data_IF_381935763864
#
_entry.id   IF_381935763864
#
_cell.length_a   1.000
_cell.length_b   1.000
_cell.length_c   1.000
_cell.angle_alpha   90.00
_cell.angle_beta   90.00
_cell.angle_gamma   90.00
#
_symmetry.space_group_name_H-M   'P 1'
#
loop_
_entity.id
_entity.type
_entity.pdbx_description
1 polymer ?
#
# COMPACT_ATOMS: atom_id res chain seq x y z
N UNK A 1 -13.09 -0.40 14.04
CA UNK A 1 -12.25 -1.12 12.51
C UNK A 1 -13.11 -1.18 11.15
N UNK A 2 -12.90 -1.34 10.05
CA UNK A 2 -13.33 -1.17 8.35
C UNK A 2 -12.89 -2.68 8.25
N UNK A 3 -13.40 -3.45 7.74
CA UNK A 3 -13.28 -4.71 7.13
C UNK A 3 -13.78 -4.96 5.36
N UNK A 4 -12.62 -4.98 5.01
CA UNK A 4 -13.16 -5.46 3.13
C UNK A 4 -12.87 -6.65 3.04
N UNK A 5 -13.94 -7.26 2.31
CA UNK A 5 -13.78 -8.89 1.85
C UNK A 5 -13.73 -8.81 0.74
N UNK A 6 -13.12 -9.62 -0.33
CA UNK A 6 -13.18 -9.58 -1.71
C UNK A 6 -13.37 -11.82 -1.72
N UNK A 7 -14.81 -11.51 -1.83
CA UNK A 7 -15.24 -13.05 -2.91
C UNK A 7 -15.21 -13.28 -3.76
N UNK A 8 -14.11 -14.37 -4.65
CA UNK A 8 -14.17 -14.49 -6.28
C UNK A 8 -14.36 -15.93 -6.79
N UNK A 9 -15.23 -15.68 -7.59
CA UNK A 9 -15.05 -17.38 -8.65
C UNK A 9 -14.84 -16.80 -9.84
N UNK A 10 -14.44 -17.87 -10.95
CA UNK A 10 -14.19 -18.09 -12.20
C UNK A 10 -14.78 -18.98 -12.69
N UNK A 11 -15.26 -18.83 -14.30
CA UNK A 11 -15.72 -19.96 -15.10
C UNK A 11 -14.44 -20.19 -16.31
N UNK A 12 -13.85 -19.36 -16.03
CA UNK A 12 -12.77 -19.76 -16.69
C UNK A 12 -11.28 -18.90 -16.23
N UNK A 13 -9.80 -19.50 -16.42
CA UNK A 13 -8.67 -18.89 -15.85
C UNK A 13 -8.49 -17.91 -16.23
N UNK A 14 -8.15 -17.10 -15.30
CA UNK A 14 -7.89 -15.48 -15.52
C UNK A 14 -7.73 -14.83 -14.46
N UNK A 15 -6.42 -13.56 -14.30
CA UNK A 15 -5.57 -13.34 -14.17
C UNK A 15 -6.78 -12.52 -12.66
N UNK A 16 -6.11 -12.67 -11.67
CA UNK A 16 -7.42 -11.33 -10.34
C UNK A 16 -6.48 -11.01 -9.16
N UNK A 17 -6.56 -9.72 -9.32
CA UNK A 17 -6.18 -8.66 -7.83
C UNK A 17 -6.79 -7.73 -7.76
N UNK A 18 -7.69 -7.36 -6.66
CA UNK A 18 -8.40 -6.63 -6.13
C UNK A 18 -7.62 -5.97 -4.88
N UNK A 19 -8.25 -4.66 -4.67
CA UNK A 19 -7.67 -3.72 -4.06
C UNK A 19 -8.51 -2.76 -3.45
N UNK A 20 -8.45 -1.47 -2.44
CA UNK A 20 -9.16 -0.72 -2.61
C UNK A 20 -8.16 0.74 -2.48
N UNK A 21 -8.61 1.75 -3.39
CA UNK A 21 -7.49 2.86 -3.62
C UNK A 21 -7.96 3.72 -2.71
N UNK A 22 -8.36 3.96 -1.53
CA UNK A 22 -9.15 4.74 -0.36
C UNK A 22 -7.27 5.40 0.14
N UNK A 23 -7.62 6.57 -0.18
CA UNK A 23 -6.56 7.53 -0.32
C UNK A 23 -6.52 7.98 1.62
N UNK A 24 -6.04 8.10 2.52
CA UNK A 24 -5.63 8.51 3.79
C UNK A 24 -4.47 9.52 4.18
N UNK A 25 -5.59 10.33 5.23
CA UNK A 25 -4.63 11.49 5.71
C UNK A 25 -4.95 11.80 7.44
N UNK A 26 -4.23 11.20 8.25
CA UNK A 26 -4.65 10.88 9.73
C UNK A 26 -4.58 12.47 10.20
N UNK A 27 -4.39 13.65 9.42
CA UNK A 27 -4.70 14.91 9.81
C UNK A 27 -5.91 15.39 9.90
N UNK A 28 -6.74 14.71 9.01
CA UNK A 28 -7.94 15.06 8.42
C UNK A 28 -7.48 15.95 7.88
N UNK A 29 -7.14 15.51 6.51
CA UNK A 29 -6.58 15.97 4.83
C UNK A 29 -6.50 17.72 5.29
N UNK A 30 -6.18 17.99 6.08
CA UNK A 30 -5.86 19.53 6.62
C UNK A 30 -4.27 19.83 6.08
N UNK A 31 -3.44 19.24 5.94
CA UNK A 31 -2.07 19.53 5.81
C UNK A 31 -1.29 17.97 4.99
N UNK A 32 -0.27 18.12 4.29
CA UNK A 32 0.74 17.47 3.59
C UNK A 32 0.65 16.07 4.90
N UNK A 33 1.17 14.91 4.16
CA UNK A 33 0.94 13.90 5.09
C UNK A 33 2.92 13.75 5.88
N UNK A 34 3.59 14.72 5.44
CA UNK A 34 4.87 14.48 5.63
C UNK A 34 5.01 13.99 7.17
N UNK A 35 4.50 14.51 8.06
CA UNK A 35 4.28 14.13 10.00
C UNK A 35 4.02 13.50 10.02
N UNK A 36 3.37 12.05 8.99
CA UNK A 36 2.92 10.85 9.54
C UNK A 36 4.47 10.01 10.05
N UNK A 37 4.64 9.28 10.62
CA UNK A 37 5.27 8.20 10.86
C UNK A 37 4.48 6.61 11.00
N UNK A 38 5.35 6.04 9.64
CA UNK A 38 5.14 5.21 9.24
C UNK A 38 6.18 4.04 9.89
N UNK A 39 5.32 2.41 9.92
CA UNK A 39 5.93 1.77 9.99
C UNK A 39 5.50 0.38 8.75
N UNK A 40 6.32 -0.31 8.09
CA UNK A 40 5.42 -1.08 7.44
C UNK A 40 6.60 -2.81 7.04
N UNK A 41 5.75 -3.79 7.08
CA UNK A 41 6.53 -5.00 8.00
C UNK A 41 6.87 -5.86 6.22
N UNK A 42 7.81 -5.08 6.13
CA UNK A 42 8.92 -5.75 4.77
C UNK A 42 10.43 -6.27 4.66
N UNK A 43 11.12 -6.56 4.41
CA UNK A 43 12.20 -6.57 3.81
C UNK A 43 12.42 -6.45 2.45
N UNK A 44 11.56 -6.02 1.42
CA UNK A 44 11.78 -6.13 0.24
C UNK A 44 10.68 -5.16 -0.62
N UNK A 45 10.81 -4.94 -1.57
CA UNK A 45 10.45 -3.79 -2.24
C UNK A 45 10.29 -4.50 -3.68
N UNK A 46 9.77 -4.87 -4.68
CA UNK A 46 9.77 -4.94 -6.12
C UNK A 46 9.77 -3.81 -6.99
N UNK A 47 11.24 -4.22 -7.66
CA UNK A 47 12.29 -3.21 -8.91
C UNK A 47 11.39 -3.04 -10.11
N UNK A 48 10.71 -1.74 -10.16
CA UNK A 48 9.91 -1.80 -11.61
C UNK A 48 11.21 -1.46 -13.22
N UNK A 49 10.53 -1.34 -14.03
CA UNK A 49 11.46 -1.37 -15.30
C UNK A 49 11.11 -0.16 -15.02
N UNK A 50 12.10 0.76 -16.50
CA UNK A 50 12.25 2.34 -17.34
C UNK A 50 10.37 2.17 -17.12
N UNK A 51 9.69 1.60 -17.65
CA UNK A 51 7.90 1.86 -17.49
C UNK A 51 7.44 1.90 -16.59
N UNK A 52 7.98 1.80 -15.36
CA UNK A 52 6.95 1.75 -14.21
C UNK A 52 6.26 0.29 -13.51
N UNK A 53 7.10 -0.74 -14.59
CA UNK A 53 6.52 -1.84 -14.09
C UNK A 53 7.30 -2.76 -13.79
N UNK A 54 6.71 -3.81 -12.85
CA UNK A 54 7.75 -4.94 -11.41
C UNK A 54 8.26 -5.81 -12.93
N UNK A 55 8.96 -6.30 -12.71
CA UNK A 55 9.33 -7.50 -13.17
C UNK A 55 9.79 -9.08 -12.69
N UNK A 56 9.89 -8.36 -11.70
CA UNK A 56 9.80 -9.93 -11.17
C UNK A 56 11.36 -9.56 -10.22
N UNK A 57 11.90 -8.83 -9.82
CA UNK A 57 13.10 -8.49 -9.10
C UNK A 57 12.97 -7.94 -8.29
N UNK A 58 12.98 -8.71 -6.78
CA UNK A 58 12.67 -7.65 -5.55
C UNK A 58 14.35 -7.29 -4.71
N UNK A 59 14.13 -5.78 -4.66
CA UNK A 59 15.36 -5.28 -3.51
C UNK A 59 15.18 -5.25 -2.24
N UNK A 60 16.43 -5.46 -1.29
CA UNK A 60 16.27 -5.01 -0.05
C UNK A 60 15.84 -3.28 0.71
N UNK A 61 14.87 -3.46 1.60
CA UNK A 61 14.47 -2.57 1.90
C UNK A 61 15.85 -1.51 3.29
N UNK A 62 16.22 -2.64 3.46
CA UNK A 62 17.55 -2.00 4.40
C UNK A 62 18.54 -1.42 3.72
N UNK A 63 18.85 -0.23 5.00
CA UNK A 63 19.52 0.47 4.53
C UNK A 63 19.58 1.88 3.15
N UNK A 64 18.48 1.77 3.22
CA UNK A 64 17.58 2.27 2.00
C UNK A 64 16.88 3.29 2.61
N UNK A 65 16.21 4.83 2.01
CA UNK A 65 14.98 5.63 2.04
C UNK A 65 13.64 4.58 2.60
N UNK A 66 13.24 3.61 1.60
CA UNK A 66 12.23 3.13 1.49
C UNK A 66 12.06 1.67 3.08
N UNK A 67 12.78 2.02 4.08
CA UNK A 67 13.53 1.22 5.05
C UNK A 67 12.45 1.60 6.57
N UNK A 68 11.22 0.95 6.02
CA UNK A 68 10.16 1.10 7.59
C UNK A 68 9.61 0.25 8.33
N UNK A 69 11.06 -0.60 8.42
CA UNK A 69 10.65 -2.08 9.60
C UNK A 69 10.35 -0.72 11.03
N UNK A 70 11.89 0.11 11.18
CA UNK A 70 11.42 1.43 12.02
C UNK A 70 9.96 2.24 11.97
N UNK A 71 9.74 2.23 13.04
CA UNK A 71 8.56 3.58 12.74
C UNK A 71 9.82 5.28 12.21
N UNK A 72 9.18 5.64 10.99
CA UNK A 72 9.91 6.49 10.49
C UNK A 72 9.02 7.77 9.88
N UNK A 73 9.33 8.91 9.97
CA UNK A 73 8.73 9.90 9.63
C UNK A 73 8.89 9.92 7.96
N UNK A 74 7.69 10.38 7.75
CA UNK A 74 7.28 10.02 6.20
C UNK A 74 8.65 11.35 5.29
N UNK A 75 8.09 12.96 6.05
CA UNK A 75 9.18 13.61 5.71
C UNK A 75 10.95 13.54 6.07
N UNK A 76 10.88 12.80 6.57
CA UNK A 76 12.25 12.26 6.42
C UNK A 76 13.03 11.35 5.39
N UNK A 77 12.23 10.26 4.93
CA UNK A 77 12.18 9.38 4.19
C UNK A 77 12.30 10.48 2.70
N UNK A 78 11.54 11.61 2.28
CA UNK A 78 11.63 12.43 1.28
C UNK A 78 13.02 12.99 1.21
N UNK A 79 13.43 13.32 1.86
CA UNK A 79 15.00 14.11 2.08
C UNK A 79 15.59 12.87 0.95
N UNK A 80 15.48 12.31 0.31
CA UNK A 80 16.58 10.71 0.02
C UNK A 80 15.25 10.55 -0.95
N UNK A 81 14.05 10.58 -1.51
CA UNK A 81 13.34 10.45 -2.01
C UNK A 81 12.08 11.41 -2.29
N UNK A 82 12.64 12.81 -2.67
CA UNK A 82 11.44 14.00 -3.04
C UNK A 82 10.53 14.12 -3.91
N UNK A 83 10.15 12.61 -4.55
CA UNK A 83 9.35 12.41 -5.27
C UNK A 83 8.05 11.46 -4.46
N UNK A 84 8.55 11.15 -3.60
CA UNK A 84 7.56 10.34 -2.83
C UNK A 84 7.66 9.19 -2.83
N UNK A 85 6.82 8.38 -2.53
CA UNK A 85 7.06 6.32 -2.97
C UNK A 85 5.76 6.24 -3.86
N UNK A 86 6.16 5.28 -4.72
CA UNK A 86 5.16 4.44 -5.71
C UNK A 86 5.85 3.03 -5.62
N UNK A 87 6.01 2.52 -4.59
CA UNK A 87 7.04 1.00 -4.32
C UNK A 87 5.79 -0.17 -3.93
N UNK A 88 5.56 -1.15 -4.67
CA UNK A 88 5.49 -2.24 -3.84
C UNK A 88 6.20 -2.87 -3.09
N UNK A 89 5.44 -3.32 -1.81
CA UNK A 89 6.41 -3.59 -0.60
C UNK A 89 5.60 -4.84 -0.69
N UNK A 90 6.54 -6.20 -0.63
CA UNK A 90 6.37 -7.53 -0.62
C UNK A 90 6.30 -8.01 1.28
N UNK A 91 5.38 -8.41 1.49
CA UNK A 91 4.91 -7.75 3.32
C UNK A 91 5.53 -8.95 3.76
N UNK A 92 6.44 -9.12 4.99
CA UNK A 92 6.95 -9.94 5.69
C UNK A 92 5.93 -10.78 6.83
N UNK A 93 5.29 -11.40 5.95
CA UNK A 93 4.11 -12.74 6.39
C UNK A 93 3.84 -13.94 5.33
N UNK A 94 3.51 -14.90 6.21
CA UNK A 94 3.18 -15.93 4.65
C UNK A 94 1.72 -15.73 4.14
N UNK A 95 1.63 -16.00 3.33
CA UNK A 95 1.05 -15.44 1.81
C UNK A 95 -0.60 -16.24 2.31
N UNK A 96 -1.53 -15.90 2.09
CA UNK A 96 -3.03 -15.70 3.07
C UNK A 96 -3.47 -16.23 4.34
N UNK A 97 -2.15 -15.96 5.16
CA UNK A 97 -2.52 -15.67 6.71
C UNK A 97 -2.82 -14.30 6.77
N UNK A 98 -3.90 -13.96 7.62
CA UNK A 98 -4.45 -12.42 7.73
C UNK A 98 -3.65 -11.55 9.12
N UNK A 99 -2.60 -11.01 8.79
CA UNK A 99 -1.52 -10.46 9.91
C UNK A 99 -1.76 -8.90 9.88
N UNK A 100 -1.09 -8.31 10.39
CA UNK A 100 -0.59 -6.55 10.88
C UNK A 100 0.55 -6.80 9.78
N UNK A 101 0.23 -5.29 8.94
CA UNK A 101 1.74 -5.12 7.57
C UNK A 101 1.87 -3.76 7.68
N UNK A 102 1.37 -3.31 8.11
CA UNK A 102 1.33 -1.19 8.35
C UNK A 102 0.98 -1.18 9.40
N UNK A 103 1.60 0.36 10.25
CA UNK A 103 1.24 1.09 11.22
C UNK A 103 1.19 2.69 10.83
N UNK A 104 0.08 3.21 10.93
CA UNK A 104 0.77 4.51 10.18
C UNK A 104 0.07 5.35 11.76
N UNK A 105 1.00 6.80 12.19
CA UNK A 105 0.18 7.74 12.99
C UNK A 105 0.50 8.81 12.77
N UNK A 106 -0.55 9.84 12.68
CA UNK A 106 -0.23 11.37 12.98
C UNK A 106 0.13 11.58 14.30
N UNK A 107 0.92 12.28 14.76
CA UNK A 107 1.33 12.84 15.80
C UNK A 107 0.53 13.84 16.39
N UNK A 108 0.11 14.88 15.71
CA UNK A 108 -0.61 15.80 16.09
C UNK A 108 -2.15 15.87 16.76
N UNK A 109 -3.11 15.03 15.85
CA UNK A 109 -4.18 14.53 15.99
C UNK A 109 -4.17 13.49 16.97
N UNK A 110 -2.95 12.51 16.88
CA UNK A 110 -2.90 11.04 17.91
C UNK A 110 -3.18 9.44 16.91
N UNK A 111 -4.27 10.36 16.25
CA UNK A 111 -4.66 9.20 15.36
C UNK A 111 -4.17 8.18 14.62
N UNK A 112 -4.10 6.83 14.65
CA UNK A 112 -3.47 5.87 14.27
C UNK A 112 -4.30 4.77 13.45
N UNK A 113 -3.71 4.26 12.02
CA UNK A 113 -3.83 3.27 11.24
C UNK A 113 -2.83 1.82 11.25
N UNK A 114 -3.93 1.02 11.84
CA UNK A 114 -3.32 -0.19 11.47
C UNK A 114 -3.82 -0.91 10.21
N UNK A 115 -2.77 -1.56 9.51
CA UNK A 115 -3.34 -2.31 8.48
C UNK A 115 -3.15 -3.99 8.58
N UNK A 116 -3.91 -4.56 8.26
CA UNK A 116 -4.02 -5.93 8.56
C UNK A 116 -4.31 -6.42 6.80
N UNK A 117 -3.60 -7.55 6.70
CA UNK A 117 -4.00 -7.91 5.33
C UNK A 117 -4.00 -9.78 5.14
N UNK A 118 -4.50 -10.58 4.24
CA UNK A 118 -3.79 -11.81 3.53
C UNK A 118 -3.42 -11.49 2.33
N UNK A 119 -3.30 -10.41 1.75
CA UNK A 119 -2.60 -10.18 0.77
C UNK A 119 -0.93 -10.43 0.74
N UNK A 120 -0.30 -10.58 -0.20
CA UNK A 120 1.18 -11.10 0.18
C UNK A 120 1.99 -9.84 0.16
N UNK A 121 1.60 -8.71 -0.50
CA UNK A 121 1.82 -7.22 -0.73
C UNK A 121 1.17 -6.02 -0.94
N UNK A 122 1.50 -4.75 -1.25
CA UNK A 122 1.45 -3.69 -1.58
C UNK A 122 1.72 -2.59 -1.98
N UNK A 123 0.96 -1.49 -2.88
CA UNK A 123 1.53 -0.28 -2.96
C UNK A 123 1.20 0.71 -2.48
N UNK A 124 2.53 1.29 -1.83
CA UNK A 124 2.91 2.16 -1.03
C UNK A 124 2.68 3.38 -1.59
N UNK A 125 2.08 3.95 -1.80
CA UNK A 125 1.65 5.08 -2.72
C UNK A 125 1.62 6.90 -2.09
N UNK A 126 2.06 8.07 -2.16
CA UNK A 126 2.04 9.07 -1.53
C UNK A 126 1.63 9.83 -1.91
N UNK A 127 0.74 9.93 -3.42
CA UNK A 127 0.16 11.06 -3.97
C UNK A 127 0.43 11.87 -4.74
N UNK A 128 1.94 11.62 -5.14
CA UNK A 128 2.79 12.39 -6.05
C UNK A 128 2.09 13.21 -7.34
N UNK A 129 1.20 12.11 -8.42
CA UNK A 129 0.87 12.81 -9.04
C UNK A 129 -1.25 13.95 -8.84
N UNK A 130 -1.63 13.54 -7.76
CA UNK A 130 -2.49 13.92 -7.25
C UNK A 130 -2.92 15.74 -7.37
N UNK A 131 -3.51 16.05 -8.30
CA UNK A 131 -3.52 17.23 -8.77
C UNK A 131 -3.86 18.69 -7.71
N UNK A 132 -2.83 19.35 -7.50
CA UNK A 132 -2.95 20.42 -6.86
C UNK A 132 -4.38 21.18 -7.31
N UNK A 133 -5.14 21.44 -8.26
CA UNK A 133 -6.30 21.74 -9.05
C UNK A 133 -7.83 21.52 -8.30
N UNK A 134 -7.55 19.92 -7.75
CA UNK A 134 -8.68 19.44 -6.88
C UNK A 134 -8.90 20.04 -5.68
N UNK A 135 -9.99 20.21 -5.85
CA UNK A 135 -10.95 20.90 -4.58
C UNK A 135 -11.75 19.90 -3.99
N UNK A 136 -12.08 19.73 -2.71
CA UNK A 136 -13.21 18.64 -2.18
C UNK A 136 -14.49 19.83 -2.33
N UNK A 137 -15.68 19.27 -1.90
CA UNK A 137 -17.09 20.33 -1.58
C UNK A 137 -16.90 21.53 -0.55
N UNK A 138 -16.04 21.54 0.37
CA UNK A 138 -15.76 22.11 1.21
C UNK A 138 -14.31 23.63 0.97
N UNK A 139 -13.68 23.34 -0.39
CA UNK A 139 -12.69 23.84 -0.52
C UNK A 139 -11.35 23.16 -0.39
N UNK A 140 -11.09 22.16 0.50
CA UNK A 140 -10.28 21.68 1.16
C UNK A 140 -9.89 21.04 -0.46
N UNK A 141 -8.15 21.05 -0.44
CA UNK A 141 -7.55 20.96 -1.61
C UNK A 141 -6.81 19.17 -1.78
N UNK A 142 -7.36 18.76 -2.59
CA UNK A 142 -6.72 16.91 -3.07
C UNK A 142 -5.34 17.24 -2.55
N UNK A 143 -4.79 17.48 -3.86
CA UNK A 143 -3.36 18.22 -3.75
C UNK A 143 -2.07 16.85 -3.75
N UNK A 144 -1.09 17.34 -4.41
CA UNK A 144 0.00 16.46 -3.99
C UNK A 144 0.58 16.17 -2.14
N UNK A 145 0.50 14.87 -2.18
CA UNK A 145 1.29 14.71 -0.93
C UNK A 145 0.21 14.85 0.14
N UNK A 146 -0.99 15.21 -0.10
CA UNK A 146 -1.95 15.50 1.48
C UNK A 146 -2.58 14.34 1.49
N UNK A 147 -2.40 12.66 0.79
CA UNK A 147 -2.87 11.50 1.21
C UNK A 147 -2.05 10.46 1.08
N UNK A 148 -2.28 9.46 1.02
CA UNK A 148 -1.13 7.72 0.78
C UNK A 148 -2.40 6.83 0.84
N UNK A 149 -1.71 5.99 0.13
CA UNK A 149 -2.25 4.45 0.06
C UNK A 149 -1.63 3.50 0.26
N UNK A 150 -2.13 2.53 0.75
CA UNK A 150 -1.72 1.01 0.88
C UNK A 150 -2.62 0.48 0.18
N UNK A 151 -2.18 -0.21 -0.79
CA UNK A 151 -2.66 -1.04 -1.71
C UNK A 151 -2.67 -2.23 -1.86
N UNK A 152 -3.14 -3.04 -0.62
CA UNK A 152 -3.01 -4.50 -0.40
C UNK A 152 -3.51 -5.02 -1.50
N UNK A 153 -2.57 -5.94 -2.40
CA UNK A 153 -2.93 -7.01 -3.52
C UNK A 153 -1.87 -7.87 -3.93
N UNK A 154 -2.39 -8.84 -5.06
CA UNK A 154 -1.11 -9.43 -5.35
C UNK A 154 0.21 -8.95 -6.00
N UNK A 155 1.07 -9.44 -6.57
CA UNK A 155 1.79 -8.87 -7.52
C UNK A 155 1.52 -7.81 -8.39
N UNK A 156 1.70 -6.90 -8.62
CA UNK A 156 1.63 -5.82 -10.14
C UNK A 156 2.41 -6.56 -11.15
N UNK A 157 1.85 -6.68 -12.41
CA UNK A 157 2.54 -7.59 -13.23
C UNK A 157 2.61 -9.39 -13.35
N UNK A 158 1.81 -9.60 -12.18
CA UNK A 158 1.87 -10.72 -11.83
C UNK A 158 2.35 -11.85 -12.70
N UNK A 159 0.82 -11.97 -13.21
CA UNK A 159 0.57 -13.25 -14.63
C UNK A 159 1.92 -13.50 -15.02
N UNK A 160 2.88 -12.58 -15.20
CA UNK A 160 3.86 -12.59 -16.64
C UNK A 160 5.21 -12.93 -15.16
N UNK A 161 5.04 -12.60 -14.37
CA UNK A 161 6.31 -12.74 -13.50
C UNK A 161 6.28 -14.21 -12.54
N UNK A 162 7.42 -15.12 -12.87
CA UNK A 162 7.14 -16.59 -12.53
C UNK A 162 7.43 -16.28 -10.81
N UNK A 163 6.51 -17.82 -10.18
CA UNK A 163 6.43 -18.08 -8.87
C UNK A 163 5.45 -16.45 -8.13
N UNK A 164 5.16 -15.55 -8.53
CA UNK A 164 4.63 -14.65 -8.10
C UNK A 164 2.98 -15.20 -7.61
N UNK A 165 2.58 -14.77 -6.57
CA UNK A 165 1.31 -15.75 -5.78
C UNK A 165 0.05 -16.05 -6.41
N UNK A 166 -0.26 -16.27 -6.28
CA UNK A 166 -2.06 -16.72 -6.57
C UNK A 166 -2.53 -15.70 -7.82
N UNK A 167 -1.92 -15.57 -8.76
CA UNK A 167 -1.97 -14.02 -10.08
C UNK A 167 -3.44 -14.67 -10.53
N UNK A 168 -3.17 -15.88 -10.55
CA UNK A 168 -4.35 -16.75 -11.76
C UNK A 168 -5.27 -17.34 -10.92
N UNK A 169 -6.54 -16.93 -10.68
CA UNK A 169 -7.99 -17.62 -10.71
C UNK A 169 -8.24 -19.06 -11.40
N UNK A 170 -8.56 -19.92 -11.26
CA UNK A 170 -8.81 -21.37 -12.02
C UNK A 170 -10.33 -21.56 -11.70
N UNK A 171 -11.18 -22.02 -12.37
CA UNK A 171 -12.46 -22.35 -12.41
C UNK A 171 -12.43 -23.62 -11.15
N UNK A 172 -13.51 -23.45 -10.33
CA UNK A 172 -13.67 -24.37 -9.03
C UNK A 172 -13.32 -24.12 -7.88
N UNK A 173 -12.40 -23.16 -7.90
CA UNK A 173 -11.80 -22.21 -6.94
C UNK A 173 -12.51 -21.15 -6.50
N UNK A 174 -12.62 -21.18 -4.73
CA UNK A 174 -13.27 -19.96 -4.06
C UNK A 174 -12.23 -19.46 -3.82
N UNK A 175 -11.51 -17.94 -3.68
CA UNK A 175 -10.91 -17.28 -3.34
C UNK A 175 -11.57 -15.80 -2.16
N UNK A 176 -10.94 -16.09 -1.30
CA UNK A 176 -11.21 -15.07 -0.38
C UNK A 176 -9.77 -14.49 -0.11
N UNK A 177 -10.01 -12.80 -0.03
CA UNK A 177 -9.05 -11.51 0.36
C UNK A 177 -9.67 -11.04 0.90
N UNK A 178 -9.01 -10.23 2.24
CA UNK A 178 -8.97 -9.42 3.31
C UNK A 178 -8.07 -8.17 3.76
N UNK A 179 -8.52 -6.98 3.76
CA UNK A 179 -8.05 -6.18 4.42
C UNK A 179 -8.94 -5.40 5.66
N UNK A 180 -7.91 -5.34 6.40
CA UNK A 180 -8.57 -4.75 8.01
C UNK A 180 -7.98 -2.96 7.91
N UNK A 181 -8.66 -2.35 8.28
CA UNK A 181 -8.10 -1.07 8.24
C UNK A 181 -8.78 -0.90 9.75
N UNK A 182 -7.72 -0.69 10.78
CA UNK A 182 -8.09 -0.28 12.41
C UNK A 182 -7.81 0.74 12.73
N UNK A 183 -8.68 1.84 12.91
CA UNK A 183 -8.16 3.43 13.16
C UNK A 183 -8.32 3.10 15.02
N UNK A 184 -7.69 3.80 15.64
CA UNK A 184 -7.65 4.48 16.75
C UNK A 184 -7.33 5.66 17.12
N UNK A 185 -7.19 6.19 18.20
CA UNK A 185 -6.41 7.61 18.87
C UNK A 185 -6.17 7.59 19.97
#
# INVERSE_FOLDING_TARGET
>A
ELRIRYLSRTDKPTPLSLTNHTYFNLNGFKDRILDHVVQLLSDRYLVPDETNVPVGEEAAVAGTACDFNQHKRLGEAFKELPLGFEHYYVFRKPDGELAKVAEITEPTSGRKLEVLTTEPGGLFYTGRYTSDELRREDGTQFGKFRGFCLETSKYPNGPNIAGSPRSILLPGETREDVTVFKLSW
#
